data_IF_297085611088
#
_entry.id   IF_297085611088
#
_cell.length_a   1.000
_cell.length_b   1.000
_cell.length_c   1.000
_cell.angle_alpha   90.00
_cell.angle_beta   90.00
_cell.angle_gamma   90.00
#
_symmetry.space_group_name_H-M   'P 1'
#
loop_
_entity.id
_entity.type
_entity.pdbx_description
1 polymer ?
#
# COMPACT_ATOMS: atom_id res chain seq x y z
N UNK A 1 -1.27 48.57 10.72
CA UNK A 1 -2.09 46.96 10.44
C UNK A 1 -1.67 46.46 9.38
N UNK A 2 -0.66 45.71 8.73
CA UNK A 2 -0.85 45.10 7.55
C UNK A 2 0.50 43.68 7.83
N UNK A 3 -0.63 42.50 8.48
CA UNK A 3 0.33 41.46 9.02
C UNK A 3 0.56 40.76 7.81
N UNK A 4 1.69 40.68 7.03
CA UNK A 4 2.33 39.95 5.89
C UNK A 4 2.53 38.68 6.53
N UNK A 5 1.74 37.60 6.14
CA UNK A 5 2.20 36.12 6.63
C UNK A 5 3.47 35.77 6.09
N UNK A 6 4.54 35.37 6.52
CA UNK A 6 5.62 34.54 6.69
C UNK A 6 5.41 33.26 6.03
N UNK A 7 5.53 32.58 4.58
CA UNK A 7 5.68 31.67 4.18
C UNK A 7 7.38 31.31 4.02
N UNK A 8 7.72 30.35 5.45
CA UNK A 8 8.76 29.71 5.17
C UNK A 8 8.74 28.83 4.11
N UNK A 9 9.57 28.96 2.89
CA UNK A 9 10.28 27.84 2.09
C UNK A 9 11.32 27.40 2.65
N UNK A 10 11.09 25.93 2.54
CA UNK A 10 12.32 25.26 3.06
C UNK A 10 13.01 25.25 1.91
N UNK A 11 14.35 25.89 1.45
CA UNK A 11 15.39 25.91 0.63
C UNK A 11 16.12 24.95 0.63
N UNK A 12 15.87 23.51 0.73
CA UNK A 12 16.88 22.86 0.69
C UNK A 12 18.03 22.66 -0.65
N UNK A 13 19.20 23.23 0.11
CA UNK A 13 20.62 23.81 -0.85
C UNK A 13 21.18 22.78 -1.41
N UNK A 14 20.82 20.91 -2.16
CA UNK A 14 21.91 20.35 -2.60
C UNK A 14 22.77 21.01 -3.24
N UNK A 15 24.22 20.55 -3.55
CA UNK A 15 25.48 21.22 -4.23
C UNK A 15 26.03 20.02 -4.69
N UNK A 16 25.32 19.87 -5.95
CA UNK A 16 26.29 19.23 -7.41
C UNK A 16 26.95 17.62 -6.48
N UNK A 17 27.52 16.83 -6.97
CA UNK A 17 28.13 15.42 -7.63
C UNK A 17 27.89 15.48 -8.65
N UNK A 18 28.05 15.43 -10.02
CA UNK A 18 27.80 14.30 -11.74
C UNK A 18 28.49 13.44 -11.07
N UNK A 19 27.53 12.35 -11.26
CA UNK A 19 27.68 10.92 -11.37
C UNK A 19 27.89 10.42 -12.52
N UNK A 20 28.87 9.87 -13.23
CA UNK A 20 28.60 9.30 -14.44
C UNK A 20 27.44 8.04 -14.85
N UNK A 21 26.88 8.31 -16.17
CA UNK A 21 25.84 7.05 -16.42
C UNK A 21 26.28 5.92 -16.92
N UNK A 22 25.41 5.30 -15.71
CA UNK A 22 24.96 3.99 -16.20
C UNK A 22 23.65 3.52 -16.11
N UNK A 23 23.17 2.98 -17.17
CA UNK A 23 21.91 3.21 -17.49
C UNK A 23 21.04 1.71 -16.61
N UNK A 24 21.00 1.79 -15.43
CA UNK A 24 20.36 1.07 -14.26
C UNK A 24 18.94 1.81 -14.48
N UNK A 25 17.62 1.28 -14.72
CA UNK A 25 16.80 1.87 -14.83
C UNK A 25 16.19 1.67 -12.84
N UNK A 26 16.73 2.36 -12.37
CA UNK A 26 16.96 2.27 -10.92
C UNK A 26 15.36 2.63 -10.20
N UNK A 27 14.43 1.65 -10.52
CA UNK A 27 13.17 2.03 -10.35
C UNK A 27 13.30 0.99 -8.47
N UNK A 28 12.68 2.40 -7.86
CA UNK A 28 11.99 2.15 -6.06
C UNK A 28 11.50 0.69 -6.04
N UNK A 29 11.66 -0.11 -5.25
CA UNK A 29 10.63 -1.20 -4.92
C UNK A 29 9.70 -0.67 -4.11
N UNK A 30 8.25 -1.09 -4.52
CA UNK A 30 7.33 -0.92 -3.92
C UNK A 30 6.58 -2.33 -3.64
N UNK A 31 5.97 -2.34 -2.33
CA UNK A 31 4.99 -3.25 -2.10
C UNK A 31 3.28 -3.16 -1.63
N UNK A 32 2.36 -3.96 -2.14
CA UNK A 32 1.26 -3.65 -2.24
C UNK A 32 0.79 -4.67 -1.21
N UNK A 33 0.07 -4.07 -0.47
CA UNK A 33 -0.61 -5.28 0.30
C UNK A 33 -2.23 -4.92 0.21
N UNK A 34 -3.23 -5.89 0.11
CA UNK A 34 -4.42 -5.74 -0.23
C UNK A 34 -5.42 -6.98 -0.79
N UNK A 35 -6.68 -7.40 -0.73
CA UNK A 35 -7.16 -8.96 -0.56
C UNK A 35 -8.46 -8.57 -1.10
N UNK A 36 -9.64 -7.31 -1.19
CA UNK A 36 -10.67 -7.32 -1.72
C UNK A 36 -10.74 -6.91 -3.08
N UNK A 37 -12.12 -7.33 -4.20
CA UNK A 37 -11.91 -6.73 -5.04
C UNK A 37 -11.54 -4.77 -5.65
N UNK A 38 -11.68 -4.16 -4.41
CA UNK A 38 -11.56 -2.59 -4.41
C UNK A 38 -9.93 -2.40 -4.46
N UNK A 39 -9.29 -3.26 -4.02
CA UNK A 39 -7.72 -3.23 -3.58
C UNK A 39 -6.90 -3.88 -5.11
N UNK A 40 -7.65 -5.00 -5.59
CA UNK A 40 -7.52 -5.06 -6.80
C UNK A 40 -7.40 -4.04 -8.04
N UNK A 41 -8.00 -3.08 -7.93
CA UNK A 41 -8.57 -1.74 -8.25
C UNK A 41 -6.98 -0.62 -8.18
N UNK A 42 -6.58 -0.89 -7.34
CA UNK A 42 -5.68 -0.14 -6.46
C UNK A 42 -4.39 -0.54 -7.46
N UNK A 43 -4.54 -1.96 -6.82
CA UNK A 43 -3.42 -2.49 -7.52
C UNK A 43 -3.14 -2.22 -9.11
N UNK A 44 -3.90 -2.38 -10.01
CA UNK A 44 -4.28 -2.20 -11.12
C UNK A 44 -3.44 -1.04 -12.17
N UNK A 45 -3.75 0.50 -10.97
CA UNK A 45 -2.93 1.72 -11.60
C UNK A 45 -2.07 1.28 -10.51
N UNK A 46 -1.61 0.77 -9.83
CA UNK A 46 0.25 0.93 -9.38
C UNK A 46 0.70 -0.16 -10.64
N UNK A 47 0.35 -0.59 -11.36
CA UNK A 47 0.93 -1.47 -12.20
C UNK A 47 0.90 -0.86 -13.42
N UNK A 48 0.01 0.37 -13.63
CA UNK A 48 0.31 1.09 -14.57
C UNK A 48 0.78 2.22 -14.62
N UNK A 49 1.23 2.83 -13.09
CA UNK A 49 2.20 3.41 -13.06
C UNK A 49 3.56 3.22 -13.05
N UNK A 50 3.44 2.39 -12.90
CA UNK A 50 4.92 1.10 -12.62
C UNK A 50 5.33 0.96 -13.76
N UNK A 51 5.00 0.88 -14.84
CA UNK A 51 4.68 0.66 -16.04
C UNK A 51 5.27 2.16 -17.16
N UNK A 52 5.06 2.86 -16.97
CA UNK A 52 5.17 4.50 -17.21
C UNK A 52 6.96 4.85 -17.45
N UNK A 53 6.96 5.45 -18.79
CA UNK A 53 8.24 5.55 -19.21
C UNK A 53 9.18 6.22 -18.05
N UNK A 54 8.34 7.12 -16.97
CA UNK A 54 9.22 7.67 -16.27
C UNK A 54 9.17 7.31 -14.84
N UNK A 55 8.31 6.62 -14.46
CA UNK A 55 7.90 5.52 -13.32
C UNK A 55 9.59 5.56 -12.41
N UNK A 56 9.14 6.16 -11.39
CA UNK A 56 10.24 5.83 -10.15
C UNK A 56 9.85 4.99 -9.38
N UNK A 57 9.23 4.17 -9.65
CA UNK A 57 9.25 2.70 -8.91
C UNK A 57 8.49 1.86 -9.95
N UNK A 58 8.77 -0.19 -8.96
CA UNK A 58 8.50 -0.79 -9.82
C UNK A 58 7.70 -1.38 -8.56
N UNK A 59 6.63 -2.55 -8.90
CA UNK A 59 5.37 -2.70 -7.85
C UNK A 59 7.13 -4.43 -7.44
N UNK A 60 7.11 -4.60 -6.31
CA UNK A 60 8.45 -5.81 -6.05
C UNK A 60 7.81 -6.78 -5.97
N UNK A 61 6.69 -6.33 -4.95
CA UNK A 61 5.73 -7.61 -4.67
C UNK A 61 4.43 -7.29 -4.45
N UNK A 62 3.35 -8.49 -4.32
CA UNK A 62 1.94 -8.35 -3.61
C UNK A 62 1.58 -9.22 -2.99
N UNK A 63 1.34 -8.63 -1.93
CA UNK A 63 0.70 -9.27 -0.34
C UNK A 63 -0.62 -9.36 -0.27
N UNK A 64 -1.07 -10.65 0.22
CA UNK A 64 -2.74 -10.94 -0.08
C UNK A 64 -3.21 -12.06 1.31
N UNK A 65 -4.64 -11.75 1.49
CA UNK A 65 -5.02 -12.97 2.01
C UNK A 65 -4.67 -14.79 1.16
N UNK A 66 -4.28 -15.43 2.33
CA UNK A 66 -4.31 -16.85 1.42
C UNK A 66 -5.41 -17.02 0.80
N UNK A 67 -5.57 -18.46 0.01
CA UNK A 67 -6.62 -18.94 -0.17
C UNK A 67 -7.39 -19.05 0.39
N UNK A 68 -9.11 -18.87 0.35
CA UNK A 68 -9.94 -19.20 0.97
C UNK A 68 -11.34 -19.61 0.45
N UNK A 69 -12.17 -20.38 0.87
CA UNK A 69 -13.27 -20.91 0.49
C UNK A 69 -14.29 -19.53 0.05
N UNK A 70 -14.88 -20.11 -1.12
CA UNK A 70 -15.61 -18.74 -1.05
C UNK A 70 -16.87 -18.81 -2.15
N UNK A 71 -18.09 -18.25 -1.95
CA UNK A 71 -18.86 -18.77 -2.79
C UNK A 71 -20.06 -19.82 -2.25
N UNK A 72 -20.86 -19.84 -3.16
CA UNK A 72 -21.61 -21.25 -3.33
C UNK A 72 -20.90 -22.55 -3.41
N UNK A 73 -20.79 -23.30 -2.61
CA UNK A 73 -20.03 -24.65 -2.68
C UNK A 73 -18.65 -24.54 -2.29
N UNK A 74 -18.28 -23.43 -1.79
CA UNK A 74 -17.09 -23.14 -0.73
C UNK A 74 -15.76 -23.41 -1.51
N UNK A 75 -15.78 -23.35 -2.89
CA UNK A 75 -14.25 -23.95 -3.43
C UNK A 75 -13.12 -23.02 -3.02
N UNK A 76 -11.81 -23.46 -3.16
CA UNK A 76 -10.80 -23.12 -2.02
C UNK A 76 -10.46 -21.87 -3.88
N UNK A 77 -10.46 -20.33 -2.89
CA UNK A 77 -10.27 -19.37 -3.97
C UNK A 77 -9.08 -18.48 -4.18
N UNK A 78 -8.17 -18.30 -4.37
CA UNK A 78 -7.59 -17.02 -4.38
C UNK A 78 -7.92 -16.10 -4.51
N UNK A 79 -7.56 -14.91 -3.31
CA UNK A 79 -7.62 -13.57 -3.32
C UNK A 79 -8.34 -12.61 -4.60
N UNK A 80 -9.15 -11.94 -4.72
CA UNK A 80 -9.09 -11.16 -6.07
C UNK A 80 -7.68 -10.66 -6.28
N UNK A 81 -6.91 -9.73 -5.24
CA UNK A 81 -5.98 -9.47 -5.58
C UNK A 81 -5.00 -10.22 -6.30
N UNK A 82 -4.66 -11.41 -5.59
CA UNK A 82 -3.85 -12.57 -6.06
C UNK A 82 -4.19 -13.21 -7.51
N UNK A 83 -5.78 -13.04 -7.88
CA UNK A 83 -6.43 -13.47 -8.96
C UNK A 83 -5.91 -12.21 -10.36
N UNK A 84 -6.13 -11.40 -9.42
CA UNK A 84 -5.75 -9.79 -10.78
C UNK A 84 -4.31 -9.84 -11.06
N UNK A 85 -3.23 -9.99 -9.93
CA UNK A 85 -1.98 -10.17 -9.77
C UNK A 85 -1.45 -11.27 -11.01
N UNK A 86 -2.23 -12.62 -10.96
CA UNK A 86 -1.86 -13.57 -12.04
C UNK A 86 -2.35 -13.39 -13.17
N UNK A 87 -3.51 -12.65 -13.63
CA UNK A 87 -4.31 -12.65 -14.59
C UNK A 87 -3.34 -11.44 -15.88
N UNK A 88 -2.89 -10.41 -14.82
CA UNK A 88 -1.85 -9.59 -15.57
C UNK A 88 -0.34 -9.91 -15.98
N UNK A 89 -0.16 -11.12 -15.33
CA UNK A 89 0.85 -11.74 -15.83
C UNK A 89 2.43 -11.68 -14.66
N UNK A 90 1.52 -11.08 -13.77
CA UNK A 90 2.86 -10.61 -12.35
C UNK A 90 3.72 -12.47 -12.12
N UNK A 91 4.61 -12.14 -11.63
CA UNK A 91 5.51 -13.15 -11.20
C UNK A 91 4.83 -13.71 -9.82
N UNK A 92 4.23 -15.23 -10.22
CA UNK A 92 3.54 -15.90 -8.75
C UNK A 92 4.82 -16.38 -7.77
N UNK A 93 5.99 -16.59 -7.57
CA UNK A 93 6.88 -15.79 -6.21
C UNK A 93 6.83 -14.60 -6.01
N UNK A 94 6.53 -14.10 -6.61
CA UNK A 94 5.94 -12.11 -6.13
C UNK A 94 4.84 -12.01 -5.39
N UNK A 95 4.12 -12.80 -5.27
CA UNK A 95 2.78 -13.13 -4.85
C UNK A 95 2.69 -13.35 -3.32
N UNK A 96 2.69 -12.95 -2.25
CA UNK A 96 2.88 -13.47 -0.56
C UNK A 96 1.64 -13.49 0.10
N UNK A 97 1.64 -14.79 0.53
CA UNK A 97 0.27 -15.14 1.42
C UNK A 97 0.42 -15.22 2.62
N UNK A 98 1.02 -14.89 3.75
CA UNK A 98 1.09 -15.26 5.08
C UNK A 98 -0.11 -15.07 5.82
N UNK A 99 -0.16 -15.93 6.66
CA UNK A 99 -1.46 -16.37 7.36
C UNK A 99 -1.27 -14.80 8.18
N UNK A 100 -0.27 -14.51 8.95
CA UNK A 100 -0.20 -13.67 9.75
C UNK A 100 0.58 -12.47 9.19
N UNK A 101 0.49 -11.42 9.33
CA UNK A 101 1.80 -10.35 8.96
C UNK A 101 2.70 -10.12 9.47
N UNK A 102 2.68 -11.14 10.57
CA UNK A 102 4.11 -11.01 11.69
C UNK A 102 5.02 -12.22 11.30
N UNK A 103 4.48 -13.32 10.58
CA UNK A 103 5.71 -14.15 10.73
C UNK A 103 6.65 -14.02 9.83
N UNK A 104 7.91 -13.85 10.78
CA UNK A 104 9.37 -14.33 10.66
C UNK A 104 9.38 -14.72 9.26
N UNK A 105 9.13 -15.78 8.95
CA UNK A 105 9.51 -16.04 7.33
C UNK A 105 9.06 -15.43 6.21
N UNK A 106 8.09 -14.36 6.44
CA UNK A 106 6.76 -13.45 6.08
C UNK A 106 8.05 -12.53 5.85
N UNK A 107 8.42 -12.05 6.96
CA UNK A 107 9.47 -10.78 7.41
C UNK A 107 10.57 -10.32 6.69
N UNK A 108 11.27 -11.73 6.97
CA UNK A 108 12.45 -12.06 6.25
C UNK A 108 12.40 -12.17 4.65
N UNK A 109 11.31 -12.46 4.12
CA UNK A 109 10.92 -12.22 2.84
C UNK A 109 11.14 -10.78 1.97
N UNK A 110 9.97 -9.90 3.14
CA UNK A 110 9.87 -9.10 3.14
C UNK A 110 11.02 -7.73 2.78
N UNK A 111 12.30 -8.13 4.17
CA UNK A 111 13.23 -7.50 4.39
C UNK A 111 14.11 -7.73 3.11
N UNK A 112 13.80 -8.52 2.27
CA UNK A 112 15.00 -9.56 1.25
C UNK A 112 14.83 -8.87 -0.25
N UNK A 113 13.46 -8.01 -0.02
CA UNK A 113 12.63 -7.19 -0.88
C UNK A 113 12.92 -6.02 -1.47
N UNK A 114 13.92 -5.56 -0.11
CA UNK A 114 14.16 -3.99 -0.04
C UNK A 114 12.96 -2.71 -0.57
N UNK A 115 11.70 -3.26 0.34
CA UNK A 115 11.41 -1.99 -0.03
C UNK A 115 10.85 -0.85 0.26
N UNK A 116 10.99 0.29 -0.51
CA UNK A 116 11.09 1.59 -0.19
C UNK A 116 10.05 1.92 0.41
N UNK A 117 8.83 1.81 -0.05
CA UNK A 117 7.25 1.91 0.33
C UNK A 117 6.59 1.06 0.27
N UNK A 118 6.07 0.68 1.39
CA UNK A 118 4.16 -0.03 1.33
C UNK A 118 3.56 0.65 1.21
N UNK A 119 2.25 0.21 0.01
CA UNK A 119 0.96 0.73 0.44
C UNK A 119 -0.04 -0.60 0.54
N UNK A 120 -0.92 0.22 1.06
CA UNK A 120 -1.93 -1.07 1.53
C UNK A 120 -3.39 -0.28 1.41
N UNK A 121 -4.31 -1.42 1.03
CA UNK A 121 -5.82 -0.99 0.73
C UNK A 121 -6.50 -2.18 1.54
N UNK A 122 -7.21 -2.42 2.08
CA UNK A 122 -7.87 -3.11 3.27
C UNK A 122 -7.29 -4.82 2.75
N UNK A 123 -6.28 -4.09 3.65
CA UNK A 123 -5.53 -5.78 3.86
C UNK A 123 -6.01 -6.97 4.78
N UNK A 124 -6.31 -6.29 5.50
CA UNK A 124 -7.46 -6.74 6.90
C UNK A 124 -6.27 -7.22 7.59
N UNK A 125 -4.92 -7.53 7.68
CA UNK A 125 -4.17 -8.57 9.29
C UNK A 125 -3.48 -6.84 9.42
N UNK A 126 -3.48 -7.29 10.70
CA UNK A 126 -2.73 -5.86 11.79
C UNK A 126 -1.48 -5.78 11.37
N UNK A 127 -1.00 -4.59 10.71
CA UNK A 127 0.66 -5.05 10.73
C UNK A 127 1.28 -4.48 11.51
N UNK A 128 2.56 -5.09 12.60
CA UNK A 128 2.46 -5.12 14.08
C UNK A 128 4.12 -4.02 13.33
N UNK A 129 4.58 -3.57 14.40
CA UNK A 129 5.55 -2.78 14.58
C UNK A 129 6.83 -3.17 13.43
N UNK A 130 7.74 -4.09 14.23
CA UNK A 130 8.53 -4.77 13.12
C UNK A 130 8.26 -4.87 11.78
N UNK A 131 6.75 -4.98 10.98
CA UNK A 131 6.42 -4.55 9.86
C UNK A 131 6.92 -3.42 9.28
N UNK A 132 6.61 -2.06 10.26
CA UNK A 132 5.85 -0.80 9.95
C UNK A 132 8.07 -0.47 9.71
N UNK A 133 8.86 -0.73 10.66
CA UNK A 133 10.00 -0.31 10.05
C UNK A 133 10.85 -1.20 9.15
N UNK A 134 10.24 -2.05 8.17
CA UNK A 134 10.98 -2.39 7.07
C UNK A 134 10.99 -1.63 5.85
N UNK A 135 9.94 -0.81 5.43
CA UNK A 135 10.06 0.23 4.34
C UNK A 135 10.65 1.75 5.19
N UNK A 136 11.72 2.09 4.78
CA UNK A 136 12.53 3.36 5.66
C UNK A 136 11.34 4.62 4.89
N UNK A 137 10.87 4.67 3.97
CA UNK A 137 9.95 5.59 3.74
C UNK A 137 8.04 5.45 4.49
N UNK A 138 8.08 4.26 5.37
CA UNK A 138 6.95 3.80 6.13
C UNK A 138 5.72 3.26 5.00
N UNK A 139 4.81 2.99 5.68
CA UNK A 139 3.50 2.03 5.02
C UNK A 139 2.58 3.08 4.87
N UNK A 140 1.58 3.47 3.77
CA UNK A 140 0.94 4.00 3.76
C UNK A 140 -0.53 3.01 3.58
N UNK A 141 -1.56 3.88 4.31
CA UNK A 141 -2.58 2.85 4.24
C UNK A 141 -3.85 3.92 2.97
N UNK A 142 -4.38 3.34 2.62
CA UNK A 142 -5.76 3.71 1.14
C UNK A 142 -6.65 3.73 2.61
N UNK A 143 -7.44 4.77 3.21
CA UNK A 143 -8.69 4.32 3.94
C UNK A 143 -9.65 5.36 3.41
N UNK A 144 -10.86 4.39 3.45
CA UNK A 144 -12.08 5.23 2.16
C UNK A 144 -13.07 5.40 2.67
N UNK A 145 -12.62 6.70 3.93
CA UNK A 145 -12.79 7.57 5.22
C UNK A 145 -12.37 8.98 4.90
N UNK A 146 -13.48 9.90 5.41
CA UNK A 146 -12.67 11.20 5.59
C UNK A 146 -12.27 11.34 7.22
N UNK A 147 -11.07 10.99 7.35
CA UNK A 147 -10.17 10.70 8.83
C UNK A 147 -10.16 11.95 9.96
N UNK A 148 -10.45 12.60 11.16
CA UNK A 148 -10.58 11.08 11.69
C UNK A 148 -12.00 10.46 11.72
N UNK A 149 -12.70 10.75 10.86
CA UNK A 149 -14.33 10.03 11.27
C UNK A 149 -13.97 9.08 10.63
N UNK A 150 -14.77 8.01 10.50
CA UNK A 150 -15.08 6.58 10.08
C UNK A 150 -14.00 5.58 10.33
N UNK A 151 -12.82 5.99 11.15
CA UNK A 151 -12.09 4.72 11.45
C UNK A 151 -12.76 3.42 11.46
N UNK A 152 -11.79 2.01 11.44
CA UNK A 152 -11.98 1.10 11.52
C UNK A 152 -12.16 0.25 10.39
N UNK A 153 -13.26 -1.14 10.32
CA UNK A 153 -13.19 -1.94 9.40
C UNK A 153 -14.42 -1.87 8.01
N UNK A 154 -15.36 -0.37 8.55
CA UNK A 154 -16.41 -0.47 7.52
C UNK A 154 -16.79 0.82 7.08
N UNK A 155 -15.99 1.66 6.80
CA UNK A 155 -15.88 3.57 6.92
C UNK A 155 -16.97 3.32 6.21
N UNK A 156 -16.98 2.48 4.52
CA UNK A 156 -18.12 3.02 3.66
C UNK A 156 -19.34 2.66 4.14
N UNK A 157 -19.88 1.70 4.66
CA UNK A 157 -20.85 1.38 5.41
C UNK A 157 -21.53 2.35 6.81
N UNK A 158 -21.00 2.89 6.98
CA UNK A 158 -20.85 3.68 8.24
C UNK A 158 -21.32 4.85 7.92
N UNK A 159 -20.65 5.47 6.47
CA UNK A 159 -21.05 6.90 6.18
C UNK A 159 -22.30 6.69 5.69
N UNK A 160 -23.19 5.51 4.91
CA UNK A 160 -24.14 5.59 4.50
C UNK A 160 -25.07 5.50 5.50
N UNK A 161 -24.99 5.34 6.11
CA UNK A 161 -25.33 4.97 7.44
C UNK A 161 -26.29 6.66 8.07
N UNK A 162 -25.39 7.51 7.70
CA UNK A 162 -25.75 9.00 8.04
C UNK A 162 -26.00 9.96 6.87
N UNK A 163 -27.13 10.98 7.26
CA UNK A 163 -28.17 11.65 6.32
C UNK A 163 -27.26 12.44 5.50
N UNK A 164 -25.95 12.92 5.89
CA UNK A 164 -25.44 13.70 5.04
C UNK A 164 -24.00 12.43 4.09
N UNK A 165 -23.95 12.23 3.30
CA UNK A 165 -22.87 11.39 2.39
C UNK A 165 -21.66 11.96 1.72
N UNK A 166 -20.43 12.41 2.38
CA UNK A 166 -18.92 12.64 1.99
C UNK A 166 -18.36 11.18 2.14
N UNK A 167 -17.75 10.66 0.76
CA UNK A 167 -16.70 9.48 1.03
C UNK A 167 -15.88 10.43 0.41
N UNK A 168 -14.53 10.28 0.85
CA UNK A 168 -13.68 10.62 0.42
C UNK A 168 -12.48 9.19 0.87
N UNK A 169 -11.31 9.45 0.01
CA UNK A 169 -10.02 8.36 0.25
C UNK A 169 -8.90 9.34 0.80
N UNK A 170 -8.55 8.95 2.23
CA UNK A 170 -7.44 9.04 2.70
C UNK A 170 -6.01 8.28 2.56
N UNK A 171 -5.10 8.77 2.81
CA UNK A 171 -3.84 8.49 2.64
C UNK A 171 -2.75 8.80 3.99
N UNK A 172 -2.99 8.24 4.21
CA UNK A 172 -1.57 8.17 5.98
C UNK A 172 -0.70 7.56 6.13
N UNK A 173 0.71 8.27 6.13
CA UNK A 173 1.97 7.93 6.47
C UNK A 173 1.27 6.66 7.76
N UNK A 174 1.77 5.80 7.78
CA UNK A 174 1.75 4.97 9.13
C UNK A 174 2.72 4.09 9.62
N UNK A 175 3.20 5.10 10.31
CA UNK A 175 4.31 4.52 11.36
C UNK A 175 3.61 3.66 12.73
N UNK A 176 2.79 3.83 12.95
CA UNK A 176 1.58 2.97 14.14
C UNK A 176 0.15 2.47 13.34
N UNK A 177 0.11 1.69 12.86
CA UNK A 177 -1.51 1.42 12.20
C UNK A 177 -2.55 0.99 13.21
N UNK A 178 -2.16 1.15 14.50
CA UNK A 178 -3.32 1.33 15.45
C UNK A 178 -4.35 2.60 14.90
N UNK A 179 -3.47 3.71 14.84
CA UNK A 179 -4.86 5.08 14.40
C UNK A 179 -5.35 4.59 13.43
N UNK A 180 -5.00 3.77 12.24
CA UNK A 180 -6.45 3.72 11.00
C UNK A 180 -7.54 2.74 11.06
N UNK A 181 -7.02 1.74 11.76
CA UNK A 181 -8.11 0.81 11.89
C UNK A 181 -9.00 0.38 13.61
N UNK A 182 -8.63 1.81 14.57
CA UNK A 182 -9.48 2.06 15.82
C UNK A 182 -10.32 3.02 15.60
#
# INVERSE_FOLDING_TARGET
>A
MNSSLMLRRFSCCYNAATATSSSSNNKKPLVFLGSPQVSATVLDALFNASAAPNSIFEVAAVVTQPPARRGRGKKLMPSPVAQHAIERGFPTDRILTPERAGEEMFLSSLRALRPELCITAAYGNILPTRFLHIPPMGTVNIHPSLLPFYRGAAPVQRTLQVPYILLVVDVICDKYLYDSIL
#
